data_IF_722359825104
#
_entry.id   IF_722359825104
#
_cell.length_a   1.000
_cell.length_b   1.000
_cell.length_c   1.000
_cell.angle_alpha   90.00
_cell.angle_beta   90.00
_cell.angle_gamma   90.00
#
_symmetry.space_group_name_H-M   'P 1'
#
loop_
_entity.id
_entity.type
_entity.pdbx_description
1 polymer ?
#
# COMPACT_ATOMS: atom_id res chain seq x y z
N UNK A 1 8.78 -26.29 -13.58
CA UNK A 1 8.09 -25.22 -14.98
C UNK A 1 7.91 -23.81 -13.72
N UNK A 2 8.17 -22.72 -14.53
CA UNK A 2 7.66 -21.98 -14.16
C UNK A 2 6.42 -21.25 -14.04
N UNK A 3 5.73 -21.31 -13.13
CA UNK A 3 4.65 -21.04 -12.63
C UNK A 3 4.41 -19.50 -12.85
N UNK A 4 3.39 -18.92 -13.41
CA UNK A 4 3.30 -17.61 -14.08
C UNK A 4 3.27 -16.86 -12.49
N UNK A 5 3.85 -15.79 -11.77
CA UNK A 5 3.60 -15.17 -11.13
C UNK A 5 1.83 -14.60 -10.68
N UNK A 6 1.31 -14.64 -9.65
CA UNK A 6 0.01 -14.33 -9.32
C UNK A 6 0.36 -12.31 -9.17
N UNK A 7 -0.86 -11.83 -9.38
CA UNK A 7 -1.04 -10.06 -9.58
C UNK A 7 0.09 -9.77 -8.69
N UNK A 8 -0.59 -10.15 -7.43
CA UNK A 8 0.12 -9.18 -6.53
C UNK A 8 1.36 -9.60 -6.08
N UNK A 9 2.08 -10.90 -6.48
CA UNK A 9 3.37 -11.09 -6.67
C UNK A 9 4.38 -9.82 -7.71
N UNK A 10 3.74 -9.81 -8.67
CA UNK A 10 4.13 -8.78 -9.79
C UNK A 10 3.95 -7.34 -8.83
N UNK A 11 3.08 -6.69 -8.02
CA UNK A 11 2.99 -5.65 -7.54
C UNK A 11 3.81 -5.13 -6.51
N UNK A 12 3.93 -6.35 -5.80
CA UNK A 12 5.19 -6.76 -4.92
C UNK A 12 6.86 -6.28 -5.44
N UNK A 13 6.49 -7.05 -6.61
CA UNK A 13 7.91 -7.00 -7.62
C UNK A 13 8.31 -5.55 -7.60
N UNK A 14 7.20 -4.89 -8.52
CA UNK A 14 7.00 -3.47 -8.95
C UNK A 14 7.49 -2.49 -7.36
N UNK A 15 7.00 -2.12 -6.77
CA UNK A 15 7.19 -1.90 -5.95
C UNK A 15 8.50 -1.62 -5.38
N UNK A 16 9.24 -2.88 -5.33
CA UNK A 16 10.87 -2.59 -4.74
C UNK A 16 11.83 -2.48 -5.58
N UNK A 17 11.30 -2.29 -6.81
CA UNK A 17 11.39 -1.91 -8.05
C UNK A 17 11.55 -0.52 -8.18
N UNK A 18 10.39 0.15 -8.36
CA UNK A 18 10.26 1.59 -7.94
C UNK A 18 10.79 1.73 -7.03
N UNK A 19 10.66 1.46 -5.60
CA UNK A 19 11.66 2.35 -4.76
C UNK A 19 13.32 2.14 -5.62
N UNK A 20 13.59 1.52 -5.51
CA UNK A 20 14.95 1.51 -5.85
C UNK A 20 15.11 2.63 -7.21
N UNK A 21 14.40 2.61 -8.28
CA UNK A 21 14.35 4.10 -9.40
C UNK A 21 13.85 5.65 -8.43
N UNK A 22 13.26 5.13 -7.62
CA UNK A 22 12.96 6.23 -6.96
C UNK A 22 14.04 7.09 -6.01
N UNK A 23 14.97 6.23 -5.26
CA UNK A 23 16.09 6.46 -4.55
C UNK A 23 17.08 6.94 -5.75
N UNK A 24 17.38 6.88 -7.03
CA UNK A 24 18.26 7.08 -8.02
C UNK A 24 17.69 8.25 -8.83
N UNK A 25 16.23 8.36 -9.10
CA UNK A 25 15.59 9.14 -9.50
C UNK A 25 15.47 9.04 -10.85
N UNK A 26 15.55 7.62 -11.32
CA UNK A 26 15.11 7.28 -12.45
C UNK A 26 13.73 7.16 -12.82
N UNK A 27 13.51 7.65 -14.11
CA UNK A 27 11.86 7.40 -14.44
C UNK A 27 11.70 6.19 -14.67
N UNK A 28 10.28 6.43 -14.22
CA UNK A 28 9.98 4.73 -14.52
C UNK A 28 9.15 4.30 -15.08
N UNK A 29 10.02 3.12 -16.22
CA UNK A 29 9.11 2.49 -17.24
C UNK A 29 7.73 2.05 -17.38
N UNK A 30 7.48 2.38 -18.04
CA UNK A 30 5.72 2.23 -18.38
C UNK A 30 4.49 2.25 -17.62
N UNK A 31 4.62 3.41 -16.80
CA UNK A 31 3.78 3.26 -15.90
C UNK A 31 2.34 3.31 -15.68
N UNK A 32 1.42 3.77 -17.10
CA UNK A 32 0.13 3.34 -17.30
C UNK A 32 0.24 1.77 -17.29
N UNK A 33 1.19 0.98 -18.02
CA UNK A 33 0.45 -0.51 -17.88
C UNK A 33 0.82 -1.00 -16.07
N UNK A 34 1.58 -0.21 -15.36
CA UNK A 34 1.75 -0.70 -13.89
C UNK A 34 0.33 -0.02 -13.26
N UNK A 35 -0.42 1.10 -13.76
CA UNK A 35 -1.69 1.35 -13.32
C UNK A 35 -2.45 0.21 -13.82
N UNK A 36 -2.48 -0.29 -14.65
CA UNK A 36 -3.45 -0.98 -15.30
C UNK A 36 -3.23 -2.57 -14.98
N UNK A 37 -2.46 -2.64 -14.38
CA UNK A 37 -2.09 -3.92 -13.58
C UNK A 37 -2.42 -4.14 -12.16
N UNK A 38 -2.24 -2.46 -11.74
CA UNK A 38 -2.58 -2.39 -10.05
C UNK A 38 -4.21 -2.14 -9.45
N UNK A 39 -4.73 -2.08 -10.89
CA UNK A 39 -6.43 -1.51 -10.96
C UNK A 39 -6.92 -2.82 -11.02
N UNK A 40 -6.21 -3.85 -11.13
CA UNK A 40 -7.22 -5.51 -11.66
C UNK A 40 -6.58 -5.97 -10.02
N UNK A 41 -6.28 -5.51 -9.30
CA UNK A 41 -5.60 -6.37 -7.70
C UNK A 41 -6.90 -6.24 -6.95
N UNK A 42 -7.45 -7.36 -7.00
CA UNK A 42 -8.39 -7.51 -5.62
C UNK A 42 -7.39 -7.57 -4.10
N UNK A 43 -7.83 -7.03 -3.44
CA UNK A 43 -7.07 -6.57 -1.96
C UNK A 43 -7.87 -7.47 -0.95
N UNK A 44 -7.32 -8.74 -0.21
CA UNK A 44 -8.26 -9.24 0.89
C UNK A 44 -7.95 -8.87 1.91
N UNK A 45 -7.27 -8.33 2.59
CA UNK A 45 -6.76 -7.64 4.16
C UNK A 45 -5.42 -7.49 4.79
N UNK A 46 -4.59 -8.14 3.53
CA UNK A 46 -2.90 -7.92 4.20
C UNK A 46 -2.57 -6.69 4.17
N UNK A 47 -1.94 -6.64 5.55
CA UNK A 47 -1.41 -4.83 5.58
C UNK A 47 -0.36 -4.74 4.02
N UNK A 48 0.71 -5.56 3.82
CA UNK A 48 1.91 -5.15 2.65
C UNK A 48 1.04 -5.59 1.53
N UNK A 49 0.05 -5.97 1.19
CA UNK A 49 -0.84 -6.04 -0.17
C UNK A 49 -0.88 -4.97 -0.27
N UNK A 50 -2.16 -4.24 0.64
CA UNK A 50 -2.62 -2.83 0.43
C UNK A 50 -1.65 -1.71 -0.08
N UNK A 51 -0.28 -1.82 0.79
CA UNK A 51 1.11 -0.77 1.01
C UNK A 51 1.11 -0.64 -0.51
N UNK A 52 1.50 -1.66 -1.02
CA UNK A 52 2.65 -2.39 -2.14
C UNK A 52 1.44 -1.24 -3.47
N UNK A 53 0.16 -1.94 -3.37
CA UNK A 53 -0.46 -1.42 -4.63
C UNK A 53 -0.84 0.32 -4.35
N UNK A 54 -1.36 0.58 -3.41
CA UNK A 54 -1.30 2.36 -3.38
C UNK A 54 0.30 3.27 -3.28
N UNK A 55 1.26 2.35 -2.99
CA UNK A 55 2.88 3.17 -3.54
C UNK A 55 2.98 2.89 -5.06
N UNK A 56 2.74 1.85 -5.62
CA UNK A 56 2.90 1.94 -7.18
C UNK A 56 1.89 2.75 -7.64
N UNK A 57 0.11 2.69 -7.44
CA UNK A 57 -0.47 3.62 -8.09
C UNK A 57 0.04 5.09 -7.93
N UNK A 58 0.03 5.67 -6.59
CA UNK A 58 1.03 7.07 -6.17
C UNK A 58 2.31 7.66 -7.18
N UNK A 59 3.33 6.78 -6.73
CA UNK A 59 4.52 6.95 -7.39
C UNK A 59 4.13 7.15 -9.46
N UNK A 60 3.26 5.89 -9.95
CA UNK A 60 3.01 6.15 -11.29
C UNK A 60 2.28 7.28 -11.96
N UNK A 61 1.36 7.18 -11.02
CA UNK A 61 0.61 9.07 -10.74
C UNK A 61 1.24 10.23 -10.38
N UNK A 62 2.31 10.60 -10.12
CA UNK A 62 3.35 11.55 -9.46
C UNK A 62 3.08 13.05 -10.46
N UNK A 63 3.00 12.71 -12.33
CA UNK A 63 3.62 13.41 -13.00
C UNK A 63 2.56 12.90 -14.38
N UNK A 64 1.65 12.13 -14.17
CA UNK A 64 0.58 11.57 -14.77
C UNK A 64 -0.76 11.31 -14.48
N UNK A 65 -1.94 11.76 -15.17
CA UNK A 65 -2.98 11.98 -14.77
C UNK A 65 -3.78 10.84 -15.45
N UNK A 66 -3.44 9.79 -15.97
CA UNK A 66 -3.94 8.41 -16.65
C UNK A 66 -4.37 7.73 -15.63
N UNK A 67 -6.07 7.83 -15.75
CA UNK A 67 -6.83 7.07 -15.10
C UNK A 67 -7.24 7.50 -14.08
N UNK A 68 -6.86 8.72 -13.56
CA UNK A 68 -6.69 9.26 -12.49
C UNK A 68 -7.98 9.24 -11.27
N UNK A 69 -9.12 9.02 -12.23
CA UNK A 69 -10.68 8.64 -11.55
C UNK A 69 -10.63 7.52 -11.08
N UNK A 70 -10.10 6.63 -12.14
CA UNK A 70 -10.47 5.43 -11.84
C UNK A 70 -9.50 4.86 -10.26
N UNK A 71 -8.18 5.49 -10.07
CA UNK A 71 -7.27 5.49 -9.29
C UNK A 71 -8.02 5.76 -7.78
N UNK A 72 -9.13 7.09 -8.00
CA UNK A 72 -9.22 7.50 -6.74
C UNK A 72 -10.72 6.49 -6.53
N UNK A 73 -11.18 6.10 -7.58
CA UNK A 73 -12.51 4.91 -6.93
C UNK A 73 -12.25 3.95 -5.89
N UNK A 74 -10.20 3.40 -6.97
CA UNK A 74 -9.94 2.54 -6.01
C UNK A 74 -9.41 2.85 -4.54
N UNK A 75 -9.27 4.05 -4.70
CA UNK A 75 -8.52 4.72 -3.25
C UNK A 75 -9.85 4.48 -2.10
N UNK A 76 -10.80 4.70 -2.52
CA UNK A 76 -12.25 5.01 -1.73
C UNK A 76 -12.60 3.14 -1.46
N UNK A 77 -12.36 2.35 -2.00
CA UNK A 77 -12.08 0.72 -1.41
C UNK A 77 -10.95 0.82 -0.94
N UNK A 78 -9.66 0.74 -0.92
CA UNK A 78 -8.69 0.91 -0.07
C UNK A 78 -9.06 1.44 1.77
N UNK A 79 -9.41 2.66 1.73
CA UNK A 79 -10.09 3.50 2.82
C UNK A 79 -10.84 2.44 3.53
N UNK A 80 -11.67 1.66 2.80
CA UNK A 80 -12.82 0.92 3.63
C UNK A 80 -12.27 -0.36 4.05
N UNK A 81 -11.02 -0.89 3.54
CA UNK A 81 -10.15 -2.02 3.73
C UNK A 81 -9.33 -1.58 4.97
N UNK A 82 -8.57 -0.25 4.97
CA UNK A 82 -7.75 0.34 5.78
C UNK A 82 -8.65 0.27 7.31
N UNK A 83 -9.93 0.78 6.99
CA UNK A 83 -10.68 1.13 8.06
C UNK A 83 -10.91 -0.30 9.41
N UNK A 84 -11.08 -1.38 8.57
CA UNK A 84 -11.20 -2.48 9.13
C UNK A 84 -10.11 -2.81 10.05
N UNK A 85 -8.66 -2.20 10.05
CA UNK A 85 -7.50 -2.39 10.91
C UNK A 85 -7.60 -1.40 11.58
N UNK A 86 -8.57 -0.67 11.69
CA UNK A 86 -7.94 0.49 12.67
C UNK A 86 -9.09 0.11 14.44
N UNK A 87 -8.53 0.47 15.14
CA UNK A 87 -8.42 -0.08 16.69
C UNK A 87 -8.91 1.79 17.41
N UNK A 88 -10.02 2.18 17.15
CA UNK A 88 -10.45 3.37 17.28
C UNK A 88 -10.36 4.03 18.74
N UNK A 89 -10.44 2.54 19.72
CA UNK A 89 -9.99 2.45 21.37
C UNK A 89 -8.18 3.16 21.90
N UNK A 90 -7.80 2.17 21.20
CA UNK A 90 -6.18 1.99 20.91
C UNK A 90 -5.32 3.18 20.05
N UNK A 91 -6.39 4.13 19.17
CA UNK A 91 -5.54 4.61 17.89
C UNK A 91 -4.47 4.10 16.61
N UNK A 92 -4.42 3.03 16.67
CA UNK A 92 -3.17 2.14 16.19
C UNK A 92 -4.25 1.68 14.82
N UNK A 93 -3.74 0.51 13.67
CA UNK A 93 -3.72 -0.37 12.95
C UNK A 93 -3.18 -1.46 13.14
N UNK A 94 -3.68 -2.96 13.11
CA UNK A 94 -3.20 -4.23 12.91
C UNK A 94 -3.10 -4.17 12.03
N UNK A 95 -2.11 -5.75 11.79
CA UNK A 95 -1.46 -6.15 10.23
C UNK A 95 -2.32 -6.80 9.50
N UNK A 96 -2.72 -7.82 10.10
CA UNK A 96 -4.25 -8.62 9.70
C UNK A 96 -5.58 -8.07 10.54
N UNK A 97 -6.70 -8.26 9.97
CA UNK A 97 -7.79 -7.62 10.51
C UNK A 97 -8.01 -8.87 11.61
N UNK A 98 -8.06 -7.54 12.80
CA UNK A 98 -8.56 -8.48 14.05
C UNK A 98 -7.10 -8.91 14.57
N UNK A 99 -6.04 -8.95 14.40
CA UNK A 99 -4.96 -9.91 14.68
C UNK A 99 -3.69 -9.07 14.25
N UNK A 100 -2.78 -8.73 15.11
CA UNK A 100 -1.54 -8.24 14.97
C UNK A 100 -0.42 -9.31 14.21
N UNK A 101 0.62 -8.86 13.77
CA UNK A 101 1.58 -9.73 12.93
C UNK A 101 2.58 -10.80 13.67
N UNK A 102 2.18 -12.23 13.37
CA UNK A 102 2.72 -13.26 13.71
C UNK A 102 4.20 -13.46 13.86
N UNK A 103 4.87 -13.24 12.09
CA UNK A 103 5.78 -13.23 11.93
C UNK A 103 6.53 -12.40 11.12
N UNK A 104 8.13 -12.32 11.54
CA UNK A 104 8.87 -11.51 11.10
C UNK A 104 10.30 -12.36 10.25
N UNK A 105 10.58 -12.00 8.58
CA UNK A 105 11.56 -13.06 8.23
C UNK A 105 11.47 -14.56 8.53
N UNK A 106 9.88 -14.95 8.84
CA UNK A 106 9.69 -16.11 9.12
C UNK A 106 9.97 -17.18 10.84
N UNK A 107 10.43 -15.71 11.62
CA UNK A 107 10.35 -15.91 12.40
C UNK A 107 9.07 -15.95 12.89
N UNK A 108 8.49 -16.66 14.38
CA UNK A 108 7.25 -16.13 15.11
C UNK A 108 7.52 -15.39 16.07
N UNK A 109 7.52 -13.94 16.28
CA UNK A 109 7.25 -12.56 16.74
C UNK A 109 6.81 -12.74 17.96
N UNK A 110 5.25 -12.84 17.84
CA UNK A 110 4.00 -12.30 18.76
C UNK A 110 3.20 -13.04 18.52
N UNK A 111 2.06 -13.21 19.91
CA UNK A 111 1.03 -14.40 19.86
C UNK A 111 -0.20 -14.09 18.74
N UNK A 112 -0.15 -13.04 17.96
CA UNK A 112 -1.34 -12.37 17.05
C UNK A 112 -2.28 -11.94 17.84
N UNK A 113 -2.14 -11.23 18.90
CA UNK A 113 -3.55 -11.03 19.52
C UNK A 113 -4.61 -10.12 18.52
N UNK A 114 -5.77 -9.99 19.30
CA UNK A 114 -6.30 -9.17 18.62
C UNK A 114 -6.41 -7.43 19.49
N UNK A 115 -5.18 -6.91 18.54
CA UNK A 115 -4.52 -5.74 19.02
C UNK A 115 -3.61 -5.25 17.74
N UNK A 116 -3.74 -3.27 17.72
CA UNK A 116 -2.69 -2.96 17.08
C UNK A 116 -1.49 -3.37 17.18
N UNK A 117 -0.83 -3.18 15.82
CA UNK A 117 0.80 -3.46 16.24
C UNK A 117 1.37 -2.38 15.26
N UNK A 118 3.28 -2.42 15.40
CA UNK A 118 3.41 -1.09 14.94
C UNK A 118 4.24 -1.54 13.10
N UNK A 119 4.28 -2.21 13.31
CA UNK A 119 4.37 -2.88 11.62
C UNK A 119 3.06 -2.63 10.69
N UNK A 120 1.88 -2.73 11.19
CA UNK A 120 0.44 -2.56 10.57
C UNK A 120 -0.10 -1.61 10.83
N UNK A 121 0.58 -1.01 11.76
CA UNK A 121 0.49 0.63 11.97
C UNK A 121 1.12 2.00 11.19
N UNK A 122 2.51 1.18 10.78
CA UNK A 122 3.51 2.30 10.26
C UNK A 122 3.30 1.97 8.51
N UNK A 123 2.48 0.96 8.35
CA UNK A 123 2.62 0.72 6.83
C UNK A 123 1.26 0.95 6.28
N UNK A 124 -0.25 0.93 7.20
CA UNK A 124 -1.00 1.48 6.54
C UNK A 124 -1.17 3.42 7.13
N UNK A 125 -0.31 3.89 7.98
CA UNK A 125 -0.48 5.32 8.36
C UNK A 125 -0.16 5.80 7.25
N UNK A 126 1.43 4.79 6.51
CA UNK A 126 1.85 5.70 5.11
C UNK A 126 1.16 5.56 4.01
N UNK A 127 0.58 4.33 3.97
CA UNK A 127 -0.40 4.07 2.57
C UNK A 127 -1.52 5.72 2.67
N UNK A 128 -2.17 5.78 4.01
CA UNK A 128 -3.03 6.66 4.23
C UNK A 128 -2.56 7.97 3.22
N UNK A 129 -1.08 8.22 3.78
CA UNK A 129 -0.26 9.55 3.48
C UNK A 129 0.06 9.77 2.10
N UNK A 130 0.28 8.32 1.52
CA UNK A 130 0.82 8.65 -0.15
C UNK A 130 -1.35 8.67 -0.41
N UNK A 131 -2.13 8.10 0.00
CA UNK A 131 -3.48 8.65 -0.94
C UNK A 131 -3.81 10.06 -0.70
N UNK A 132 -3.71 10.34 0.65
CA UNK A 132 -4.27 11.97 1.23
C UNK A 132 -3.70 13.04 0.02
N UNK A 133 -2.01 12.51 -0.02
CA UNK A 133 -1.13 13.56 -1.20
C UNK A 133 -1.97 13.34 -2.43
N UNK A 134 -1.80 12.07 -2.99
CA UNK A 134 -2.20 11.87 -4.63
C UNK A 134 -3.65 12.88 -4.52
N UNK A 135 -4.72 12.74 -3.95
CA UNK A 135 -6.25 13.30 -3.79
C UNK A 135 -5.98 15.00 -3.84
N UNK A 136 -4.59 15.31 -3.36
CA UNK A 136 -4.27 17.02 -3.22
C UNK A 136 -5.35 17.25 -2.20
N UNK A 137 -6.29 16.64 -1.75
CA UNK A 137 -7.89 16.79 -0.64
C UNK A 137 -6.68 17.47 0.42
N UNK A 138 -7.17 18.78 1.28
CA UNK A 138 -7.06 18.90 2.48
C UNK A 138 -5.96 19.74 2.84
N UNK A 139 -6.13 20.75 4.26
CA UNK A 139 -5.12 21.34 4.65
C UNK A 139 -3.97 20.98 5.41
N UNK A 140 -3.83 19.77 5.02
CA UNK A 140 -3.09 18.82 5.69
C UNK A 140 -1.54 18.51 5.10
N UNK A 141 -0.35 19.26 5.32
CA UNK A 141 0.69 19.26 4.79
C UNK A 141 1.42 17.96 5.31
N UNK A 142 1.39 16.50 4.60
CA UNK A 142 2.24 15.37 5.26
C UNK A 142 3.37 14.94 4.21
N UNK A 143 4.58 15.38 5.24
CA UNK A 143 5.96 14.48 4.74
C UNK A 143 6.01 13.28 4.71
N UNK A 144 5.46 12.78 3.15
CA UNK A 144 6.04 11.32 2.88
C UNK A 144 7.04 10.77 3.01
N UNK A 145 7.30 10.19 3.57
CA UNK A 145 8.77 9.45 3.71
C UNK A 145 9.20 8.39 2.66
N UNK A 146 10.12 8.22 1.92
CA UNK A 146 10.90 7.74 1.20
C UNK A 146 10.88 6.01 2.16
N UNK A 147 10.40 4.74 1.48
CA UNK A 147 10.50 3.85 1.89
C UNK A 147 12.34 3.25 2.54
#
# INVERSE_FOLDING_TARGET
MNKTPELREIVNGAMKVITGLDWLNIPIHKPNELIDTCLNVKLDGYGCDIVDVVYVLYMCSKNNSYRRKDIETYFDDVDEIIYKHYFSNEGGFSYFQNKSQLYYYGLNITNGLNKPDIHGSTLLLWALSLMTDYRKNSDININILKP
#
